data_IF_849177007752
#
_entry.id   IF_849177007752
#
_cell.length_a   1.000
_cell.length_b   1.000
_cell.length_c   1.000
_cell.angle_alpha   90.00
_cell.angle_beta   90.00
_cell.angle_gamma   90.00
#
_symmetry.space_group_name_H-M   'P 1'
#
loop_
_entity.id
_entity.type
_entity.pdbx_description
1 polymer ?
#
# COMPACT_ATOMS: atom_id res chain seq x y z
N UNK A 1 45.13 6.21 3.93
CA UNK A 1 44.50 6.46 4.81
C UNK A 1 42.92 6.88 4.80
N UNK A 2 42.86 7.60 3.66
CA UNK A 2 41.44 7.98 3.24
C UNK A 2 40.67 6.67 2.85
N UNK A 3 41.05 6.05 1.90
CA UNK A 3 40.48 4.68 1.27
C UNK A 3 40.02 3.66 2.23
N UNK A 4 40.94 3.36 3.36
CA UNK A 4 40.89 2.49 4.88
C UNK A 4 39.20 3.01 5.03
N UNK A 5 39.05 4.58 5.74
CA UNK A 5 38.20 5.29 5.83
C UNK A 5 37.03 4.95 5.41
N UNK A 6 36.93 5.39 4.12
CA UNK A 6 35.57 5.00 2.97
C UNK A 6 35.49 3.37 3.11
N UNK A 7 36.32 2.48 3.02
CA UNK A 7 35.97 1.44 3.17
C UNK A 7 35.04 1.10 4.23
N UNK A 8 35.59 1.39 5.49
CA UNK A 8 35.30 1.28 7.26
C UNK A 8 33.49 1.79 6.93
N UNK A 9 33.46 2.76 6.39
CA UNK A 9 32.09 3.67 6.65
C UNK A 9 31.01 3.00 5.25
N UNK A 10 31.87 2.48 4.46
CA UNK A 10 30.62 2.05 4.21
C UNK A 10 30.76 0.63 3.87
N UNK A 11 30.96 -0.24 4.72
CA UNK A 11 30.75 -1.58 4.97
C UNK A 11 30.11 -1.34 6.58
N UNK A 12 30.71 -0.50 7.51
CA UNK A 12 29.32 -0.12 8.76
C UNK A 12 28.19 0.07 8.26
N UNK A 13 27.55 1.04 7.00
CA UNK A 13 26.50 0.98 6.53
C UNK A 13 25.86 0.09 6.05
N UNK A 14 26.36 -0.40 5.17
CA UNK A 14 25.59 -1.88 4.12
C UNK A 14 25.59 -2.70 5.61
N UNK A 15 26.42 -3.50 6.78
CA UNK A 15 26.05 -3.62 7.96
C UNK A 15 24.83 -3.59 8.20
N UNK A 16 24.91 -1.68 8.78
CA UNK A 16 23.02 -1.40 9.84
C UNK A 16 22.61 -1.25 8.64
N UNK A 17 22.50 -1.17 7.57
CA UNK A 17 20.98 -1.36 6.34
C UNK A 17 21.18 -2.90 6.61
N UNK A 18 21.92 -3.70 6.61
CA UNK A 18 21.42 -5.47 6.59
C UNK A 18 20.98 -5.29 8.03
N UNK A 19 20.96 -5.36 9.08
CA UNK A 19 20.62 -5.31 10.27
C UNK A 19 19.49 -4.65 10.86
N UNK A 20 19.03 -3.92 9.75
CA UNK A 20 17.79 -3.13 9.75
C UNK A 20 16.83 -4.05 8.73
N UNK A 21 17.43 -4.39 7.87
CA UNK A 21 16.88 -5.90 6.72
C UNK A 21 15.96 -6.68 7.65
N UNK A 22 16.96 -7.42 8.47
CA UNK A 22 17.11 -8.24 8.73
C UNK A 22 16.16 -8.75 9.85
N UNK A 23 15.39 -7.65 10.36
CA UNK A 23 14.43 -7.56 11.28
C UNK A 23 13.13 -8.18 10.86
N UNK A 24 12.92 -8.57 9.81
CA UNK A 24 11.40 -9.31 9.01
C UNK A 24 10.31 -8.03 8.19
N UNK A 25 11.36 -6.48 8.31
CA UNK A 25 10.32 -5.85 7.97
C UNK A 25 10.89 -5.08 6.66
N UNK A 26 10.58 -6.06 5.28
CA UNK A 26 10.84 -5.20 3.96
C UNK A 26 9.10 -4.60 3.76
N UNK A 27 9.71 -3.30 3.81
CA UNK A 27 7.99 -2.61 3.35
C UNK A 27 7.72 -2.78 2.53
N UNK A 28 6.25 -2.51 2.00
CA UNK A 28 5.87 -2.96 0.90
C UNK A 28 6.60 -2.13 -0.85
N UNK A 29 7.39 -1.82 -0.30
CA UNK A 29 7.96 -0.49 -1.58
C UNK A 29 6.38 0.52 -2.54
N UNK A 30 5.75 0.90 -1.50
CA UNK A 30 4.09 1.32 -2.82
C UNK A 30 4.45 2.11 -3.46
N UNK A 31 5.12 3.07 -3.40
CA UNK A 31 6.05 4.21 -4.17
C UNK A 31 6.07 3.25 -5.48
N UNK A 32 7.36 2.60 -5.89
CA UNK A 32 7.57 1.63 -6.50
C UNK A 32 6.97 1.17 -7.32
N UNK A 33 6.21 0.13 -6.35
CA UNK A 33 4.62 -0.56 -6.83
C UNK A 33 4.21 0.76 -8.01
N UNK A 34 3.22 1.73 -7.41
CA UNK A 34 2.65 2.62 -7.86
C UNK A 34 3.11 3.25 -9.44
N UNK A 35 4.29 3.44 -9.40
CA UNK A 35 5.90 3.87 -10.64
C UNK A 35 5.68 2.87 -11.59
N UNK A 36 5.79 1.45 -11.38
CA UNK A 36 6.00 0.47 -12.26
C UNK A 36 4.56 0.32 -12.62
N UNK A 37 3.17 0.35 -11.97
CA UNK A 37 1.86 0.35 -12.03
C UNK A 37 1.37 1.16 -13.48
N UNK A 38 1.73 2.61 -13.20
CA UNK A 38 1.53 3.84 -13.76
C UNK A 38 2.48 3.38 -15.33
N UNK A 39 3.55 3.13 -15.41
CA UNK A 39 4.57 2.53 -16.51
C UNK A 39 4.24 1.46 -17.42
N UNK A 40 3.63 0.72 -16.75
CA UNK A 40 2.95 -0.78 -17.39
C UNK A 40 1.60 -0.16 -18.04
N UNK A 41 0.57 0.61 -17.42
CA UNK A 41 -0.63 0.97 -17.75
C UNK A 41 -0.12 2.17 -19.32
N UNK A 42 1.14 2.31 -19.67
CA UNK A 42 1.12 3.90 -20.49
C UNK A 42 0.55 3.03 -22.13
N UNK A 43 0.77 2.10 -22.45
CA UNK A 43 0.60 1.32 -23.82
C UNK A 43 -0.05 -0.49 -23.63
N UNK A 44 -0.23 -0.82 -24.39
CA UNK A 44 -0.61 -2.11 -24.88
C UNK A 44 0.28 -3.12 -25.52
N UNK A 45 1.39 -2.42 -25.85
CA UNK A 45 2.61 -2.94 -26.57
C UNK A 45 3.88 -3.22 -25.47
N UNK A 46 4.77 -4.57 -25.69
CA UNK A 46 4.57 -5.18 -24.42
C UNK A 46 6.41 -4.00 -24.87
N UNK A 47 7.20 -3.69 -25.74
CA UNK A 47 8.29 -2.76 -25.88
C UNK A 47 8.14 -1.58 -25.09
N UNK A 48 6.93 -0.55 -25.26
CA UNK A 48 6.78 0.56 -24.58
C UNK A 48 7.16 0.83 -23.34
N UNK A 49 6.61 0.37 -22.62
CA UNK A 49 6.84 -0.26 -20.88
C UNK A 49 8.07 0.00 -20.56
N UNK A 50 8.91 -1.28 -21.29
CA UNK A 50 10.42 -1.17 -21.61
C UNK A 50 11.18 -0.77 -21.55
N UNK A 51 11.16 0.03 -23.06
CA UNK A 51 12.01 1.35 -23.24
C UNK A 51 11.82 2.77 -22.26
N UNK A 52 10.82 2.79 -21.81
CA UNK A 52 10.32 4.16 -20.78
C UNK A 52 10.59 3.27 -19.08
N UNK A 53 10.97 1.96 -19.01
CA UNK A 53 11.72 1.80 -17.66
C UNK A 53 13.28 2.06 -18.02
N UNK A 54 14.12 1.73 -18.78
CA UNK A 54 15.35 2.28 -19.02
C UNK A 54 15.65 3.45 -19.32
N UNK A 55 14.39 4.47 -19.82
CA UNK A 55 15.00 5.70 -19.50
C UNK A 55 14.60 6.70 -17.92
N UNK A 56 13.38 5.47 -17.29
CA UNK A 56 13.22 6.05 -15.89
C UNK A 56 14.03 5.56 -15.43
N UNK A 57 15.16 4.56 -15.06
CA UNK A 57 15.81 3.95 -14.50
C UNK A 57 16.22 4.77 -12.59
N UNK A 58 17.14 5.92 -12.96
CA UNK A 58 17.03 6.89 -11.70
C UNK A 58 16.31 7.28 -11.18
N UNK A 59 15.08 7.14 -11.91
CA UNK A 59 13.67 7.59 -10.88
C UNK A 59 12.86 6.58 -10.44
N UNK A 60 13.29 5.18 -10.82
CA UNK A 60 13.01 4.02 -10.24
C UNK A 60 13.75 4.16 -9.08
N UNK A 61 15.30 4.01 -9.95
CA UNK A 61 16.39 3.80 -8.39
C UNK A 61 15.89 5.10 -6.93
N UNK A 62 15.56 6.47 -7.27
CA UNK A 62 15.29 7.12 -6.55
C UNK A 62 14.07 6.51 -5.72
N UNK A 63 12.74 5.99 -6.36
CA UNK A 63 11.56 6.00 -5.72
C UNK A 63 12.08 5.16 -5.03
N UNK A 64 12.81 3.38 -4.71
CA UNK A 64 13.87 2.54 -4.63
C UNK A 64 13.98 3.04 -2.86
N UNK A 65 15.17 3.83 -3.18
CA UNK A 65 15.96 4.58 -2.02
C UNK A 65 14.60 5.11 -1.10
N UNK A 66 13.85 6.08 -1.50
CA UNK A 66 12.06 6.89 -0.85
C UNK A 66 12.02 5.78 0.01
N UNK A 67 11.04 4.62 -0.69
CA UNK A 67 10.45 3.65 -0.06
C UNK A 67 10.90 3.18 0.87
N UNK A 68 12.55 2.69 0.59
CA UNK A 68 13.33 2.01 1.53
C UNK A 68 13.58 2.89 2.75
N UNK A 69 13.85 4.02 2.78
CA UNK A 69 14.33 4.63 3.67
C UNK A 69 13.02 5.52 4.92
N UNK A 70 12.02 6.14 3.86
CA UNK A 70 10.83 7.09 4.42
C UNK A 70 9.83 6.18 4.86
N UNK A 71 9.34 6.12 3.08
CA UNK A 71 8.03 5.05 2.97
C UNK A 71 7.72 4.39 3.78
N UNK A 72 8.62 3.02 3.35
CA UNK A 72 8.38 1.80 4.95
C UNK A 72 8.91 2.41 6.01
N UNK A 73 9.74 2.71 6.51
CA UNK A 73 10.15 3.08 8.14
C UNK A 73 8.97 4.20 8.65
N UNK A 74 7.78 4.65 8.27
CA UNK A 74 6.86 5.79 8.03
C UNK A 74 5.77 5.27 8.58
N UNK A 75 6.00 3.69 7.39
CA UNK A 75 4.92 2.91 7.66
C UNK A 75 4.90 2.00 8.71
N UNK A 76 6.05 1.61 9.17
CA UNK A 76 6.30 0.78 10.62
C UNK A 76 5.97 1.48 11.47
N UNK A 77 6.48 2.83 11.54
CA UNK A 77 6.37 3.24 12.87
C UNK A 77 4.85 3.90 13.10
N UNK A 78 3.41 4.10 11.80
CA UNK A 78 1.93 4.80 12.22
C UNK A 78 1.79 3.88 11.69
N UNK A 79 1.54 2.49 10.83
CA UNK A 79 0.80 1.72 10.28
C UNK A 79 0.47 2.53 8.83
N UNK A 80 0.67 3.37 8.36
CA UNK A 80 0.22 4.17 7.21
C UNK A 80 0.94 4.60 6.25
N UNK A 81 1.21 4.41 4.88
CA UNK A 81 2.25 4.65 4.12
C UNK A 81 1.77 5.91 3.18
N UNK A 82 2.35 6.60 3.27
CA UNK A 82 1.83 8.20 2.79
C UNK A 82 1.30 8.30 1.42
N UNK A 83 2.03 6.87 0.34
CA UNK A 83 1.80 6.85 -0.84
C UNK A 83 0.42 5.81 -0.99
N UNK A 84 -0.02 5.14 0.03
CA UNK A 84 -1.28 4.54 -0.28
C UNK A 84 -2.49 4.81 -0.47
N UNK A 85 -2.66 6.11 -0.58
CA UNK A 85 -4.06 6.51 -0.70
C UNK A 85 -3.97 6.23 -2.50
N UNK A 86 -5.36 6.31 -2.77
CA UNK A 86 -5.63 5.80 -4.13
C UNK A 86 -7.19 6.75 -4.50
N UNK A 87 -7.61 7.24 -5.51
CA UNK A 87 -8.72 7.55 -6.19
C UNK A 87 -8.85 7.73 -6.97
N UNK A 88 -9.98 7.24 -7.72
CA UNK A 88 -10.68 6.66 -8.20
C UNK A 88 -12.10 7.34 -9.14
N UNK A 89 -12.10 7.91 -9.98
CA UNK A 89 -13.26 8.53 -10.42
C UNK A 89 -13.95 7.47 -11.51
N UNK A 90 -15.53 7.68 -10.79
CA UNK A 90 -16.18 6.63 -11.77
C UNK A 90 -17.06 7.31 -12.91
N UNK A 91 -17.11 6.75 -14.01
CA UNK A 91 -18.10 7.41 -14.72
C UNK A 91 -19.06 8.32 -14.88
N UNK A 92 -20.13 7.89 -13.52
CA UNK A 92 -21.09 8.78 -13.35
C UNK A 92 -20.76 9.68 -11.80
N UNK A 93 -19.42 10.03 -12.31
CA UNK A 93 -19.22 11.30 -11.61
C UNK A 93 -18.75 11.13 -10.08
N UNK A 94 -18.96 9.66 -9.39
CA UNK A 94 -18.86 9.23 -7.91
C UNK A 94 -17.07 9.19 -8.28
N UNK A 95 -16.63 9.57 -6.97
CA UNK A 95 -15.13 9.54 -6.44
C UNK A 95 -15.00 8.49 -5.47
N UNK A 96 -14.32 7.62 -5.74
CA UNK A 96 -13.40 6.73 -4.78
C UNK A 96 -12.44 6.86 -4.23
N UNK A 97 -11.83 7.58 -2.71
CA UNK A 97 -10.78 7.81 -1.99
C UNK A 97 -10.80 6.38 -0.67
N UNK A 98 -9.55 5.45 -1.43
CA UNK A 98 -9.23 4.35 -0.79
C UNK A 98 -8.13 4.96 0.04
N UNK A 99 -8.01 4.52 1.30
CA UNK A 99 -6.84 4.46 2.23
C UNK A 99 -6.58 3.64 3.55
N UNK A 100 -5.54 2.74 3.13
CA UNK A 100 -5.05 1.48 3.88
C UNK A 100 -4.24 1.75 5.15
N UNK A 101 -4.14 1.61 6.13
CA UNK A 101 -3.86 1.04 7.34
C UNK A 101 -3.41 -0.33 7.86
N UNK A 102 -2.12 -0.75 8.02
CA UNK A 102 -1.87 -2.15 8.48
C UNK A 102 -1.36 -1.84 10.41
N UNK A 103 -1.84 -2.50 11.39
CA UNK A 103 -1.69 -2.10 12.15
C UNK A 103 -1.21 -3.44 12.94
N UNK A 104 -0.72 -3.63 14.02
CA UNK A 104 -0.65 -5.01 14.89
C UNK A 104 -1.45 -6.01 14.99
N UNK A 105 -3.20 -5.25 14.63
CA UNK A 105 -4.46 -6.31 15.30
C UNK A 105 -4.71 -6.74 13.40
N UNK A 106 -3.98 -6.09 12.29
CA UNK A 106 -4.69 -6.32 11.31
C UNK A 106 -4.68 -5.47 10.03
N UNK A 107 -4.85 -5.66 8.47
CA UNK A 107 -5.66 -4.46 7.65
C UNK A 107 -6.51 -3.97 7.67
N UNK A 108 -6.94 -2.59 7.65
CA UNK A 108 -8.28 -1.84 7.78
C UNK A 108 -7.95 -1.33 6.16
N UNK A 109 -8.80 -1.14 5.62
CA UNK A 109 -9.00 -0.62 4.56
C UNK A 109 -10.02 0.24 4.29
N UNK A 110 -10.08 1.69 4.31
CA UNK A 110 -11.42 2.11 4.41
C UNK A 110 -11.27 3.06 3.05
N UNK A 111 -12.63 3.14 2.44
CA UNK A 111 -13.07 3.71 1.25
C UNK A 111 -14.70 4.64 1.03
N UNK A 112 -14.09 5.66 1.09
CA UNK A 112 -14.79 6.77 0.52
C UNK A 112 -15.64 7.15 -0.58
N UNK A 113 -16.98 7.25 -0.65
CA UNK A 113 -17.88 7.21 -1.74
C UNK A 113 -17.67 9.00 -2.04
N UNK A 114 -17.52 9.69 -2.77
CA UNK A 114 -17.77 10.99 -2.69
C UNK A 114 -18.77 11.19 -3.86
N UNK A 115 -19.88 12.00 -3.78
CA UNK A 115 -20.67 12.27 -4.67
C UNK A 115 -21.24 13.95 -4.67
N UNK A 116 -20.89 14.65 -5.34
CA UNK A 116 -20.68 16.15 -5.86
C UNK A 116 -20.34 17.09 -4.78
N UNK A 117 -18.72 16.40 -4.12
CA UNK A 117 -18.02 17.10 -3.00
C UNK A 117 -18.59 16.63 -1.82
N UNK A 118 -19.35 15.53 -1.38
CA UNK A 118 -19.81 15.68 -0.16
C UNK A 118 -19.77 13.55 -0.51
N UNK A 119 -19.52 12.99 0.95
CA UNK A 119 -19.40 11.62 1.25
C UNK A 119 -20.44 10.76 1.65
N UNK A 120 -20.88 10.21 0.73
CA UNK A 120 -22.39 9.82 0.27
C UNK A 120 -22.51 8.19 1.21
N UNK A 121 -20.92 7.37 1.22
CA UNK A 121 -20.56 6.38 1.77
C UNK A 121 -19.40 6.63 2.36
N UNK A 122 -19.03 5.16 3.84
CA UNK A 122 -17.75 5.45 3.83
C UNK A 122 -17.45 3.94 4.32
N UNK A 123 -17.25 2.97 3.55
CA UNK A 123 -16.77 1.50 3.79
C UNK A 123 -15.69 1.52 4.21
N UNK A 124 -15.46 0.69 5.27
CA UNK A 124 -14.41 0.52 6.71
C UNK A 124 -14.17 -1.53 5.85
N UNK A 125 -13.26 -2.18 5.86
CA UNK A 125 -13.18 -3.66 5.57
C UNK A 125 -11.42 -3.39 6.40
N UNK A 126 -11.92 -4.37 7.45
CA UNK A 126 -10.93 -4.60 8.64
C UNK A 126 -10.78 -6.16 8.07
N UNK A 127 -9.11 -7.17 8.14
CA UNK A 127 -8.90 -8.20 7.47
C UNK A 127 -7.38 -8.54 9.14
N UNK A 128 -7.83 -9.08 10.42
CA UNK A 128 -6.64 -9.49 10.91
C UNK A 128 -6.01 -10.32 10.78
N UNK A 129 -4.77 -10.62 11.22
CA UNK A 129 -3.62 -10.99 10.75
C UNK A 129 -3.56 -12.63 10.73
N UNK A 130 -4.93 -13.15 10.83
CA UNK A 130 -4.89 -14.44 11.40
C UNK A 130 -5.42 -14.70 9.40
N UNK A 131 -5.93 -13.89 9.06
CA UNK A 131 -6.40 -14.08 7.23
C UNK A 131 -7.91 -14.51 6.95
N UNK A 132 -8.71 -15.36 8.60
CA UNK A 132 -9.75 -16.09 8.70
C UNK A 132 -11.01 -14.97 8.52
N UNK A 133 -10.89 -14.13 8.64
CA UNK A 133 -12.23 -13.20 9.03
C UNK A 133 -11.84 -11.86 8.30
N UNK A 134 -12.90 -11.29 7.12
CA UNK A 134 -12.72 -10.01 6.71
C UNK A 134 -14.30 -9.25 7.33
N UNK A 135 -14.15 -8.74 7.79
CA UNK A 135 -15.39 -7.42 8.46
C UNK A 135 -15.44 -6.23 7.35
N UNK A 136 -16.59 -6.46 7.24
CA UNK A 136 -16.62 -5.01 6.14
C UNK A 136 -18.04 -4.44 7.05
N UNK A 137 -17.66 -3.06 7.15
CA UNK A 137 -19.04 -1.73 8.02
C UNK A 137 -19.06 -0.64 6.67
N UNK A 138 -20.37 -0.40 6.31
CA UNK A 138 -21.05 0.47 5.40
C UNK A 138 -21.21 1.42 6.22
N UNK A 139 -20.89 2.47 6.41
CA UNK A 139 -21.63 4.29 7.15
C UNK A 139 -21.94 4.53 5.87
N UNK A 140 -23.43 4.86 5.60
CA UNK A 140 -24.07 5.73 4.76
C UNK A 140 -24.02 7.96 5.51
N UNK A 141 -24.33 8.21 4.51
CA UNK A 141 -24.28 9.48 4.78
C UNK A 141 -25.76 9.68 6.22
N UNK A 142 -26.86 8.98 5.56
CA UNK A 142 -27.77 9.17 6.61
C UNK A 142 -28.03 8.92 7.77
N UNK A 143 -26.57 8.07 8.04
CA UNK A 143 -26.53 7.57 9.41
C UNK A 143 -26.82 5.96 9.59
N UNK A 144 -27.39 5.20 8.85
CA UNK A 144 -27.22 3.77 8.80
C UNK A 144 -25.87 3.24 8.25
N UNK A 145 -25.88 2.35 9.12
CA UNK A 145 -24.68 1.27 8.99
C UNK A 145 -24.89 -0.34 9.04
N UNK A 146 -24.19 -0.53 7.87
CA UNK A 146 -24.59 -2.34 7.58
C UNK A 146 -23.12 -2.61 7.59
N UNK A 147 -23.16 -3.58 8.65
CA UNK A 147 -22.26 -4.88 8.46
C UNK A 147 -22.11 -5.79 8.13
N UNK A 148 -20.81 -6.75 7.70
CA UNK A 148 -21.16 -8.26 6.98
C UNK A 148 -19.75 -8.56 7.80
N UNK A 149 -19.76 -9.85 7.85
CA UNK A 149 -18.53 -10.63 8.23
C UNK A 149 -18.33 -11.67 7.62
N UNK A 150 -17.22 -11.56 6.62
CA UNK A 150 -16.71 -12.84 6.11
C UNK A 150 -15.69 -13.59 6.65
N UNK A 151 -16.02 -15.17 6.75
CA UNK A 151 -15.37 -16.17 8.02
C UNK A 151 -14.69 -17.14 6.84
N UNK A 152 -13.54 -17.05 6.57
CA UNK A 152 -12.87 -18.37 5.88
C UNK A 152 -12.66 -19.59 6.46
N UNK A 153 -13.73 -20.98 6.02
CA UNK A 153 -13.65 -21.88 6.78
C UNK A 153 -12.59 -22.86 6.49
N UNK A 154 -12.52 -23.76 7.46
CA UNK A 154 -10.91 -24.50 6.87
C UNK A 154 -10.95 -25.62 5.63
N UNK A 155 -12.53 -25.69 4.98
CA UNK A 155 -12.34 -26.01 4.29
C UNK A 155 -12.00 -25.26 2.58
N UNK A 156 -11.44 -23.86 3.08
CA UNK A 156 -11.79 -23.02 2.09
C UNK A 156 -12.37 -21.87 1.47
N UNK A 157 -13.64 -22.84 2.07
CA UNK A 157 -14.99 -21.87 1.66
C UNK A 157 -15.68 -20.82 2.29
N UNK A 158 -15.64 -19.74 1.58
CA UNK A 158 -16.42 -18.24 2.37
C UNK A 158 -17.89 -17.80 2.65
N UNK A 159 -17.80 -18.52 4.19
CA UNK A 159 -19.08 -18.16 4.85
C UNK A 159 -19.81 -16.43 4.76
N UNK A 160 -21.19 -16.25 4.93
CA UNK A 160 -21.38 -14.81 5.27
C UNK A 160 -22.03 -14.73 6.42
N UNK A 161 -21.48 -14.15 7.76
CA UNK A 161 -22.28 -14.33 8.73
C UNK A 161 -23.10 -12.70 8.72
N UNK A 162 -23.83 -12.14 9.03
CA UNK A 162 -24.95 -11.16 9.50
C UNK A 162 -24.82 -10.58 10.57
#
# INVERSE_FOLDING_TARGET
MRLAMLRRRVVLATVAAGLVASTGCFGPFRLTQKLYTVNKGVSSQRFVPEIIFYLLIPVYGGALVVDGIFANTIEFWTGSNPFSSSRVVRADGTTLIQRGVTTSDGKTLTIDEVKGGETVATTTIHVPHDWNTARLATRYKDGRVVTKTYVLGADGNITLQE
#
